data_IF_448333734549
#
_entry.id   IF_448333734549
#
_cell.length_a   1.000
_cell.length_b   1.000
_cell.length_c   1.000
_cell.angle_alpha   90.00
_cell.angle_beta   90.00
_cell.angle_gamma   90.00
#
_symmetry.space_group_name_H-M   'P 1'
#
loop_
_entity.id
_entity.type
_entity.pdbx_description
1 polymer ?
#
# COMPACT_ATOMS: atom_id res chain seq x y z
N UNK A 1 -10.22 9.27 -16.06
CA UNK A 1 -8.80 8.43 -15.84
C UNK A 1 -8.69 8.37 -14.11
N UNK A 2 -8.21 9.66 -13.39
CA UNK A 2 -8.27 10.05 -12.52
C UNK A 2 -9.12 9.72 -11.47
N UNK A 3 -10.50 9.69 -11.88
CA UNK A 3 -11.64 9.11 -10.50
C UNK A 3 -11.60 7.53 -10.49
N UNK A 4 -11.22 6.51 -11.51
CA UNK A 4 -10.63 5.39 -11.46
C UNK A 4 -9.80 5.27 -10.53
N UNK A 5 -8.31 5.89 -10.65
CA UNK A 5 -7.43 5.72 -10.12
C UNK A 5 -8.32 5.91 -8.17
N UNK A 6 -8.71 7.47 -8.06
CA UNK A 6 -9.23 7.74 -6.64
C UNK A 6 -9.93 6.40 -6.13
N UNK A 7 -11.20 5.44 -6.93
CA UNK A 7 -11.81 4.59 -6.62
C UNK A 7 -10.75 3.45 -6.06
N UNK A 8 -9.62 3.10 -6.76
CA UNK A 8 -8.90 2.05 -6.35
C UNK A 8 -8.05 2.50 -5.12
N UNK A 9 -7.45 3.69 -4.89
CA UNK A 9 -6.75 4.22 -3.33
C UNK A 9 -8.02 4.20 -2.54
N UNK A 10 -9.22 4.57 -2.77
CA UNK A 10 -10.20 4.20 -1.64
C UNK A 10 -10.73 2.60 -1.05
N UNK A 11 -10.76 1.88 -2.61
CA UNK A 11 -10.77 0.02 -1.86
C UNK A 11 -9.09 -0.15 -1.28
N UNK A 12 -7.78 0.50 -1.56
CA UNK A 12 -6.79 0.04 -1.31
C UNK A 12 -6.81 0.47 0.12
N UNK A 13 -7.07 1.76 0.70
CA UNK A 13 -7.35 2.29 1.97
C UNK A 13 -7.75 1.59 3.15
N UNK A 14 -8.91 1.20 2.49
CA UNK A 14 -9.81 0.56 3.25
C UNK A 14 -9.20 -0.80 3.71
N UNK A 15 -9.00 -2.10 2.33
CA UNK A 15 -8.89 -3.07 3.03
C UNK A 15 -7.24 -2.90 3.46
N UNK A 16 -6.56 -2.19 3.30
CA UNK A 16 -5.22 -2.16 4.28
C UNK A 16 -5.25 -1.54 5.74
N UNK A 17 -6.60 -1.05 5.96
CA UNK A 17 -7.46 -0.45 7.52
C UNK A 17 -8.21 -1.88 7.92
N UNK A 18 -8.77 -2.91 6.97
CA UNK A 18 -9.27 -4.32 7.63
C UNK A 18 -8.32 -5.00 7.94
N UNK A 19 -6.78 -4.95 7.19
CA UNK A 19 -5.64 -5.85 7.64
C UNK A 19 -5.32 -5.63 9.01
N UNK A 20 -4.79 -4.14 8.88
CA UNK A 20 -4.38 -3.86 10.03
C UNK A 20 -5.25 -4.31 11.35
N UNK A 21 -6.58 -3.90 11.59
CA UNK A 21 -7.50 -4.69 12.05
C UNK A 21 -7.74 -6.07 12.82
N UNK A 22 -7.63 -6.83 11.89
CA UNK A 22 -7.46 -8.47 11.87
C UNK A 22 -6.19 -8.46 12.61
N UNK A 23 -5.27 -7.89 11.99
CA UNK A 23 -4.21 -8.40 12.71
C UNK A 23 -3.91 -7.95 14.29
N UNK A 24 -4.28 -6.65 14.43
CA UNK A 24 -4.02 -6.06 16.03
C UNK A 24 -5.18 -7.44 16.76
N UNK A 25 -6.25 -7.26 16.42
CA UNK A 25 -7.80 -8.10 16.99
C UNK A 25 -6.89 -9.40 17.33
N UNK A 26 -5.85 -10.06 16.87
CA UNK A 26 -4.72 -11.31 16.66
C UNK A 26 -4.07 -11.44 17.01
N UNK A 27 -3.11 -10.37 17.31
CA UNK A 27 -1.62 -10.11 17.58
C UNK A 27 -0.70 -11.31 18.36
N UNK A 28 -1.26 -12.24 18.95
CA UNK A 28 -0.70 -13.32 20.20
C UNK A 28 -0.58 -14.48 18.70
N UNK A 29 -1.60 -14.25 17.66
CA UNK A 29 -1.45 -15.36 16.66
C UNK A 29 -1.03 -15.16 15.64
N UNK A 30 -0.24 -13.96 15.23
CA UNK A 30 0.13 -13.59 13.92
C UNK A 30 1.73 -13.89 14.66
N UNK A 31 1.98 -14.26 12.96
CA UNK A 31 3.82 -14.26 13.14
C UNK A 31 4.41 -12.77 12.70
N UNK A 32 5.61 -13.02 12.73
CA UNK A 32 7.01 -11.33 12.54
C UNK A 32 6.32 -11.57 10.64
N UNK A 33 6.47 -12.52 10.40
CA UNK A 33 6.51 -12.38 8.76
C UNK A 33 4.78 -11.54 8.38
N UNK A 34 3.83 -11.70 8.79
CA UNK A 34 2.72 -10.61 8.63
C UNK A 34 2.79 -9.89 9.03
N UNK A 35 3.54 -9.20 10.15
CA UNK A 35 4.04 -7.94 10.76
C UNK A 35 4.63 -7.18 9.51
N UNK A 36 5.86 -8.01 9.27
CA UNK A 36 6.57 -7.14 8.57
C UNK A 36 5.90 -7.33 6.46
N UNK A 37 4.93 -7.80 6.31
CA UNK A 37 4.70 -7.94 5.46
C UNK A 37 3.36 -6.33 5.59
N UNK A 38 2.54 -6.45 6.30
CA UNK A 38 1.88 -5.29 6.51
C UNK A 38 2.81 -4.00 6.17
N UNK A 39 3.83 -4.18 6.97
CA UNK A 39 4.42 -2.39 7.09
C UNK A 39 5.18 -2.40 5.47
N UNK A 40 5.37 -3.33 4.66
CA UNK A 40 6.64 -3.56 3.32
C UNK A 40 5.13 -3.39 2.55
N UNK A 41 4.00 -3.45 2.23
CA UNK A 41 2.39 -2.87 1.91
C UNK A 41 2.29 -1.64 2.00
N UNK A 42 2.40 -1.16 3.17
CA UNK A 42 2.17 0.47 3.59
C UNK A 42 3.73 1.19 2.50
N UNK A 43 5.09 0.88 3.18
CA UNK A 43 5.75 1.08 2.73
C UNK A 43 6.10 1.35 1.29
N UNK A 44 5.85 0.52 0.31
CA UNK A 44 6.12 0.48 -1.09
C UNK A 44 4.86 1.92 -1.01
N UNK A 45 3.47 1.88 -1.11
CA UNK A 45 2.67 3.04 -1.00
C UNK A 45 3.45 4.19 -1.08
N UNK A 46 4.22 4.35 0.61
CA UNK A 46 4.99 5.86 1.08
C UNK A 46 6.02 6.13 -0.30
N UNK A 47 6.74 4.70 -0.91
CA UNK A 47 7.80 4.90 -1.10
C UNK A 47 7.88 5.59 -2.98
N UNK A 48 6.75 5.17 -3.76
CA UNK A 48 5.90 5.29 -4.96
C UNK A 48 5.34 7.10 -5.05
N UNK A 49 4.33 7.33 -3.63
CA UNK A 49 4.01 9.18 -3.18
C UNK A 49 5.48 9.57 -3.24
N UNK A 50 6.68 8.89 -2.52
CA UNK A 50 7.24 9.85 -2.14
C UNK A 50 8.29 10.30 -3.40
N UNK A 51 8.53 9.05 -4.22
CA UNK A 51 9.53 9.19 -5.07
C UNK A 51 8.38 10.07 -6.35
N UNK A 52 7.01 10.41 -6.39
CA UNK A 52 6.08 10.88 -7.42
C UNK A 52 6.32 12.48 -6.52
N UNK A 53 6.52 12.97 -5.50
CA UNK A 53 6.30 14.20 -5.04
C UNK A 53 8.28 14.72 -4.51
N UNK A 54 9.35 13.90 -4.73
CA UNK A 54 10.15 14.54 -4.60
C UNK A 54 10.64 14.86 -3.10
N UNK A 55 10.25 13.56 -2.29
CA UNK A 55 10.50 13.74 -0.54
C UNK A 55 10.94 12.40 -0.22
N UNK A 56 11.68 12.26 1.14
CA UNK A 56 12.31 11.29 1.62
C UNK A 56 11.63 10.27 1.72
N UNK A 57 11.99 8.76 1.30
CA UNK A 57 10.91 7.65 0.81
C UNK A 57 11.78 6.95 2.36
N UNK A 58 10.65 5.82 2.58
CA UNK A 58 10.78 4.78 3.99
C UNK A 58 12.05 3.71 3.30
N UNK A 59 12.55 2.82 4.14
CA UNK A 59 13.09 1.95 3.65
C UNK A 59 12.15 0.83 3.36
N UNK A 60 12.42 -0.30 2.12
CA UNK A 60 11.31 -1.14 1.68
C UNK A 60 10.90 -1.97 2.82
N UNK A 61 11.95 -2.60 3.70
CA UNK A 61 11.22 -3.85 4.76
C UNK A 61 11.22 -3.00 6.17
N UNK A 62 11.70 -1.82 6.13
CA UNK A 62 11.18 -0.58 7.76
C UNK A 62 10.18 -1.11 8.41
N UNK A 63 10.46 -1.94 9.38
CA UNK A 63 9.65 -2.13 10.75
C UNK A 63 9.02 -0.59 11.22
N UNK A 64 8.02 -0.04 11.11
CA UNK A 64 7.16 0.87 11.52
C UNK A 64 6.45 0.49 13.41
N UNK A 65 6.51 1.38 14.26
CA UNK A 65 5.75 1.28 15.29
C UNK A 65 4.26 0.07 15.13
N UNK A 66 3.75 -0.48 15.65
CA UNK A 66 2.44 -1.25 14.88
C UNK A 66 1.16 0.12 14.92
N UNK A 67 1.74 0.95 16.19
CA UNK A 67 0.52 1.88 16.33
C UNK A 67 0.79 2.96 15.89
N UNK A 68 1.21 3.25 14.50
CA UNK A 68 1.23 3.74 13.51
C UNK A 68 1.10 3.65 12.23
N UNK A 69 0.72 2.23 11.59
CA UNK A 69 0.35 1.92 10.66
C UNK A 69 -0.96 2.69 10.37
N UNK A 70 -1.93 3.07 11.34
CA UNK A 70 -3.46 3.48 10.45
C UNK A 70 -2.56 4.78 10.16
N UNK A 71 -2.00 5.91 10.61
CA UNK A 71 -1.51 7.11 10.51
C UNK A 71 -1.03 6.95 9.20
N UNK A 72 0.23 6.34 8.65
CA UNK A 72 0.54 5.94 7.98
C UNK A 72 -0.31 5.05 6.34
N UNK A 73 -1.02 4.49 6.93
CA UNK A 73 -2.43 4.50 5.62
C UNK A 73 -2.60 5.56 5.10
N UNK A 74 -3.34 6.03 6.31
CA UNK A 74 -4.02 7.21 6.14
C UNK A 74 -3.48 8.26 5.36
N UNK A 75 -1.96 8.74 5.73
CA UNK A 75 -1.03 9.68 5.03
C UNK A 75 -1.06 9.58 3.94
N UNK A 76 -0.54 7.92 3.48
CA UNK A 76 -0.56 7.65 1.86
C UNK A 76 -1.59 7.45 1.22
N UNK A 77 -2.58 7.38 1.60
CA UNK A 77 -3.86 7.42 0.84
C UNK A 77 -4.50 8.87 0.39
N UNK A 78 -4.22 10.29 1.85
CA UNK A 78 -3.98 11.30 1.19
C UNK A 78 -3.28 12.03 0.33
N UNK A 79 -1.84 11.47 0.36
CA UNK A 79 -0.58 11.77 -0.51
C UNK A 79 -1.31 11.22 -1.80
N UNK A 80 -1.86 9.90 -2.22
CA UNK A 80 -1.84 9.39 -3.29
C UNK A 80 -2.93 10.23 -3.92
N UNK A 81 -4.46 10.68 -3.14
CA UNK A 81 -5.28 12.00 -4.06
C UNK A 81 -5.03 13.26 -4.44
N UNK A 82 -3.86 13.63 -3.49
CA UNK A 82 -3.19 14.80 -3.68
C UNK A 82 -2.69 14.77 -4.85
N UNK A 83 -1.44 13.61 -5.48
CA UNK A 83 -0.77 13.48 -6.81
C UNK A 83 -2.08 13.10 -7.83
N UNK A 84 -2.87 12.30 -7.58
CA UNK A 84 -4.47 12.36 -8.55
C UNK A 84 -4.63 13.23 -8.98
N UNK A 85 -5.42 14.33 -7.96
CA UNK A 85 -5.76 15.44 -8.27
C UNK A 85 -4.90 16.59 -9.33
N UNK A 86 -3.67 16.99 -8.66
CA UNK A 86 -2.74 17.85 -9.01
C UNK A 86 -1.67 17.52 -10.27
N UNK A 87 -1.93 16.42 -10.19
CA UNK A 87 -0.64 15.98 -11.23
C UNK A 87 -1.51 15.34 -12.64
N UNK A 88 -0.79 15.66 -13.61
CA UNK A 88 -1.09 14.65 -15.25
C UNK A 88 -0.75 13.34 -14.74
N UNK A 89 -1.50 12.25 -14.91
CA UNK A 89 -1.21 10.89 -15.33
C UNK A 89 0.30 10.24 -16.04
N UNK A 90 0.20 11.49 -17.10
CA UNK A 90 0.92 10.87 -18.16
C UNK A 90 2.31 11.19 -17.69
N UNK A 91 2.39 12.32 -17.03
CA UNK A 91 4.03 12.51 -16.53
C UNK A 91 4.65 11.52 -16.52
N UNK A 92 5.97 11.59 -16.73
CA UNK A 92 6.99 10.87 -16.15
C UNK A 92 8.00 11.54 -14.97
N UNK A 93 8.19 10.62 -14.03
CA UNK A 93 9.10 10.76 -13.29
C UNK A 93 10.48 9.84 -13.09
N UNK A 94 11.38 11.22 -13.09
CA UNK A 94 12.46 10.14 -13.19
C UNK A 94 12.90 9.93 -11.75
N UNK A 95 13.43 8.27 -11.31
CA UNK A 95 13.93 7.96 -10.11
C UNK A 95 14.94 6.69 -10.29
N UNK A 96 15.75 6.67 -9.30
CA UNK A 96 17.18 5.64 -8.71
C UNK A 96 16.23 4.40 -7.96
N UNK A 97 16.87 3.25 -8.20
CA UNK A 97 17.03 2.31 -7.29
C UNK A 97 17.54 2.35 -6.31
N UNK A 98 17.87 1.24 -4.93
CA UNK A 98 19.14 1.44 -4.37
C UNK A 98 20.45 1.23 -4.87
N UNK A 99 20.56 0.50 -6.02
CA UNK A 99 21.52 0.36 -6.91
C UNK A 99 22.45 1.88 -7.62
N UNK A 100 21.44 2.88 -7.70
CA UNK A 100 21.88 3.69 -8.13
C UNK A 100 21.41 3.89 -9.99
N UNK A 101 20.73 2.50 -9.81
CA UNK A 101 20.24 2.96 -11.68
C UNK A 101 19.05 3.89 -11.65
N UNK A 102 19.03 4.54 -12.55
CA UNK A 102 17.56 5.35 -13.27
C UNK A 102 16.83 4.79 -14.47
N UNK A 103 15.24 5.23 -13.46
CA UNK A 103 14.72 4.97 -14.03
C UNK A 103 13.46 5.89 -14.75
N UNK A 104 12.45 5.65 -15.28
CA UNK A 104 11.22 6.77 -15.52
C UNK A 104 10.29 5.48 -16.11
N UNK A 105 9.00 6.29 -15.07
CA UNK A 105 7.90 5.88 -15.27
C UNK A 105 6.72 6.71 -15.62
N UNK A 106 5.50 6.78 -16.02
CA UNK A 106 4.53 7.58 -15.39
C UNK A 106 3.36 7.48 -14.04
N UNK A 107 3.24 9.14 -13.71
CA UNK A 107 2.34 8.44 -12.67
C UNK A 107 1.58 7.68 -12.49
N UNK A 108 0.55 7.63 -13.24
CA UNK A 108 -0.62 6.53 -14.12
C UNK A 108 0.24 4.92 -13.69
N UNK A 109 1.48 4.62 -14.17
CA UNK A 109 2.05 3.10 -14.04
C UNK A 109 2.53 2.84 -12.53
N UNK A 110 3.31 4.18 -11.76
CA UNK A 110 3.86 3.87 -10.13
C UNK A 110 2.63 4.36 -9.76
N UNK A 111 1.73 4.64 -9.28
CA UNK A 111 0.24 4.30 -8.92
C UNK A 111 -0.31 3.45 -9.16
N UNK A 112 -0.54 2.90 -10.24
CA UNK A 112 -0.85 1.47 -10.35
C UNK A 112 -0.59 0.26 -9.31
N UNK A 113 1.19 0.47 -9.64
CA UNK A 113 1.65 -0.55 -9.32
C UNK A 113 1.63 -0.33 -8.05
N UNK A 114 1.57 0.50 -6.95
CA UNK A 114 1.22 0.61 -5.54
C UNK A 114 -0.21 0.03 -5.57
N UNK A 115 -1.30 0.24 -5.99
CA UNK A 115 -2.27 -0.48 -5.56
C UNK A 115 -2.26 -1.83 -5.78
N UNK A 116 -1.85 -2.53 -6.86
CA UNK A 116 -1.83 -3.83 -7.71
C UNK A 116 -0.89 -4.83 -6.56
N UNK A 117 0.01 -4.14 -6.56
CA UNK A 117 1.35 -4.55 -4.97
C UNK A 117 0.55 -4.92 -3.75
N UNK A 118 -0.17 -3.57 -3.23
CA UNK A 118 -0.76 -4.12 -2.01
C UNK A 118 -2.17 -4.96 -1.92
N UNK A 119 -2.44 -5.29 -3.25
CA UNK A 119 -3.85 -6.49 -3.59
C UNK A 119 -2.93 -7.96 -3.14
N UNK A 120 -1.54 -7.63 -4.01
CA UNK A 120 -0.31 -9.38 -3.96
C UNK A 120 -0.11 -9.46 -2.61
N UNK A 121 0.50 -8.63 -1.68
CA UNK A 121 0.65 -8.94 -0.12
C UNK A 121 -0.34 -8.77 0.01
N UNK A 122 -1.81 -8.05 0.01
CA UNK A 122 -2.97 -8.76 0.73
C UNK A 122 -3.40 -10.18 0.50
N UNK A 123 -3.48 -10.73 -0.47
CA UNK A 123 -3.57 -12.05 -0.47
C UNK A 123 -2.95 -12.76 -0.08
N UNK A 124 -0.92 -12.56 0.18
CA UNK A 124 -0.19 -13.18 0.89
C UNK A 124 -0.72 -13.18 2.62
N UNK A 125 -0.95 -11.88 3.05
CA UNK A 125 -1.25 -12.07 4.50
C UNK A 125 -2.31 -12.75 4.80
N UNK A 126 -3.56 -12.70 3.73
CA UNK A 126 -4.54 -13.60 3.81
C UNK A 126 -4.38 -15.35 4.30
N UNK A 127 -3.33 -15.31 3.11
CA UNK A 127 -3.15 -16.54 3.02
C UNK A 127 -2.44 -17.38 4.78
N UNK A 128 -1.28 -16.53 4.98
CA UNK A 128 -0.75 -16.22 6.82
C UNK A 128 -1.45 -16.54 7.53
N UNK A 129 -2.53 -15.73 7.67
CA UNK A 129 -3.96 -15.63 8.49
C UNK A 129 -4.36 -16.55 8.66
N UNK A 130 -4.77 -17.34 7.33
CA UNK A 130 -5.92 -18.75 7.50
C UNK A 130 -4.46 -20.40 8.07
N UNK A 131 -3.36 -20.04 7.82
CA UNK A 131 -2.65 -21.08 8.62
C UNK A 131 -2.59 -20.74 10.29
N UNK A 132 -2.41 -19.60 10.46
CA UNK A 132 -2.69 -19.00 11.77
C UNK A 132 -4.51 -19.13 12.83
N UNK A 133 -5.27 -20.09 11.48
CA UNK A 133 -6.26 -19.74 11.89
C UNK A 133 -7.02 -18.75 12.17
N UNK A 134 -6.99 -18.20 11.64
CA UNK A 134 -7.71 -16.59 11.95
C UNK A 134 -8.48 -16.92 10.51
N UNK A 135 -9.68 -16.68 10.43
CA UNK A 135 -10.85 -16.18 9.09
C UNK A 135 -9.81 -14.62 8.88
N UNK A 136 -9.72 -14.97 6.97
CA UNK A 136 -9.18 -13.91 6.04
C UNK A 136 -10.41 -12.80 5.88
N UNK A 137 -9.26 -11.87 5.70
CA UNK A 137 -10.67 -10.63 4.89
C UNK A 137 -10.74 -10.39 3.91
N UNK A 138 -12.26 -10.82 3.22
CA UNK A 138 -12.54 -10.47 1.19
C UNK A 138 -12.50 -9.34 1.27
N UNK A 139 -11.08 -9.71 0.81
CA UNK A 139 -10.70 -8.11 -0.47
C UNK A 139 -10.92 -8.30 -1.78
N UNK A 140 -12.36 -8.80 -2.05
CA UNK A 140 -12.46 -8.77 -3.71
C UNK A 140 -12.78 -7.31 -3.66
N UNK A 141 -12.25 -6.78 -5.18
CA UNK A 141 -12.79 -5.71 -5.76
C UNK A 141 -14.30 -5.42 -5.49
N UNK A 142 -14.95 -6.16 -6.27
CA UNK A 142 -16.44 -6.55 -6.98
C UNK A 142 -16.82 -6.81 -5.59
N UNK A 143 -16.80 -7.38 -4.23
CA UNK A 143 -17.22 -6.94 -3.09
C UNK A 143 -17.42 -5.70 -2.38
N UNK A 144 -16.03 -5.34 -2.14
CA UNK A 144 -16.29 -3.94 -2.04
C UNK A 144 -17.33 -2.92 -2.51
N UNK A 145 -17.42 -3.26 -3.92
CA UNK A 145 -18.05 -2.25 -4.68
C UNK A 145 -19.70 -2.12 -4.69
N UNK A 146 -20.21 -3.39 -3.67
CA UNK A 146 -21.58 -3.59 -3.68
C UNK A 146 -22.05 -3.26 -2.25
#
# INVERSE_FOLDING_TARGET
MKEKLIDLFEYTYHFNAEMIKVIAENRALVDDKTISLINHTLNAQQIWNARILGETTFEVWQINPFESLVEINHTNFLKSIDIIRNFDPDQRIEYQNSRGTKFENTIFEMLFHAVNHSTYHRGQINSLLKQSGITPVLTDYIFYKR
#
